data_IF_166038859827
#
_entry.id   IF_166038859827
#
_cell.length_a   1.000
_cell.length_b   1.000
_cell.length_c   1.000
_cell.angle_alpha   90.00
_cell.angle_beta   90.00
_cell.angle_gamma   90.00
#
_symmetry.space_group_name_H-M   'P 1'
#
loop_
_entity.id
_entity.type
_entity.pdbx_description
1 polymer ?
#
# COMPACT_ATOMS: atom_id res chain seq x y z
N UNK A 1 -20.64 18.13 9.27
CA UNK A 1 -20.15 18.68 8.31
C UNK A 1 -19.71 17.45 7.54
N UNK A 2 -20.00 17.29 5.99
CA UNK A 2 -20.15 15.92 5.35
C UNK A 2 -18.71 16.65 4.82
N UNK A 3 -17.46 16.27 4.82
CA UNK A 3 -16.02 16.74 4.03
C UNK A 3 -16.16 15.62 3.19
N UNK A 4 -15.84 16.60 1.95
CA UNK A 4 -15.70 15.75 0.45
C UNK A 4 -14.57 15.18 0.51
N UNK A 5 -14.69 13.89 0.73
CA UNK A 5 -13.53 12.94 1.41
C UNK A 5 -12.88 12.19 -0.31
N UNK A 6 -12.01 13.32 -0.15
CA UNK A 6 -11.90 12.65 -1.85
C UNK A 6 -10.85 11.14 -2.06
N UNK A 7 -11.79 10.75 -3.35
CA UNK A 7 -10.66 9.58 -3.40
C UNK A 7 -9.50 9.45 -3.61
N UNK A 8 -8.70 8.47 -3.37
CA UNK A 8 -7.36 8.54 -3.00
C UNK A 8 -6.96 8.35 -4.39
N UNK A 9 -5.55 9.33 -4.75
CA UNK A 9 -4.95 9.36 -5.80
C UNK A 9 -3.72 8.51 -5.78
N UNK A 10 -3.46 7.73 -6.77
CA UNK A 10 -2.19 6.84 -5.89
C UNK A 10 -0.89 7.53 -7.31
N UNK A 11 0.32 7.47 -6.57
CA UNK A 11 1.98 7.79 -7.25
C UNK A 11 2.49 6.49 -6.80
N UNK A 12 2.59 6.06 -8.52
CA UNK A 12 3.53 5.00 -8.37
C UNK A 12 4.88 4.96 -8.57
N UNK A 13 5.25 6.42 -8.78
CA UNK A 13 6.51 7.05 -9.42
C UNK A 13 7.59 6.79 -8.76
N UNK A 14 7.96 6.08 -7.68
CA UNK A 14 8.79 5.52 -6.96
C UNK A 14 9.95 4.66 -7.68
N UNK A 15 11.45 4.70 -8.11
CA UNK A 15 11.70 3.67 -8.89
C UNK A 15 11.92 2.41 -8.13
N UNK A 16 12.04 2.17 -6.77
CA UNK A 16 12.39 0.85 -5.80
C UNK A 16 11.10 0.38 -6.13
N UNK A 17 9.66 1.18 -5.86
CA UNK A 17 8.64 0.24 -5.85
C UNK A 17 7.78 -0.21 -7.56
N UNK A 18 8.62 0.67 -8.85
CA UNK A 18 8.22 0.37 -9.64
C UNK A 18 8.99 -1.12 -10.31
N UNK A 19 10.85 -1.43 -9.70
CA UNK A 19 11.41 -2.36 -9.97
C UNK A 19 10.90 -3.24 -8.95
N UNK A 20 10.32 -3.44 -8.28
CA UNK A 20 9.76 -4.31 -7.23
C UNK A 20 8.22 -5.05 -7.98
N UNK A 21 7.35 -4.09 -8.69
CA UNK A 21 6.26 -3.86 -9.12
C UNK A 21 6.25 -5.22 -10.54
N UNK A 22 7.13 -4.36 -11.30
CA UNK A 22 7.65 -4.74 -12.36
C UNK A 22 8.25 -6.28 -12.61
N UNK A 23 8.96 -6.87 -11.35
CA UNK A 23 9.69 -8.18 -11.23
C UNK A 23 8.52 -8.58 -10.75
N UNK A 24 7.49 -8.57 -10.27
CA UNK A 24 6.62 -9.69 -9.84
C UNK A 24 6.13 -10.99 -10.87
N UNK A 25 5.67 -11.63 -10.77
CA UNK A 25 4.82 -12.49 -11.57
C UNK A 25 4.04 -12.76 -12.14
N UNK A 26 3.55 -12.88 -13.42
CA UNK A 26 2.19 -12.41 -14.18
C UNK A 26 1.24 -12.27 -13.06
N UNK A 27 0.60 -13.68 -12.31
CA UNK A 27 -0.60 -14.05 -10.93
C UNK A 27 -0.05 -12.91 -9.94
N UNK A 28 0.96 -13.03 -9.72
CA UNK A 28 1.27 -11.45 -8.30
C UNK A 28 0.81 -10.41 -8.74
N UNK A 29 1.81 -9.83 -10.19
CA UNK A 29 1.16 -8.81 -10.80
C UNK A 29 -0.28 -8.35 -10.96
N UNK A 30 -0.75 -9.24 -11.63
CA UNK A 30 -2.25 -9.25 -11.58
C UNK A 30 -3.33 -8.64 -10.87
N UNK A 31 -2.76 -9.42 -9.50
CA UNK A 31 -3.65 -9.33 -8.05
C UNK A 31 -2.80 -7.96 -7.72
N UNK A 32 -2.00 -7.58 -7.50
CA UNK A 32 -1.07 -6.33 -6.84
C UNK A 32 -2.32 -5.12 -8.06
N UNK A 33 -2.07 -4.98 -9.15
CA UNK A 33 -2.71 -4.23 -10.12
C UNK A 33 -4.41 -4.16 -9.58
N UNK A 34 -5.30 -5.40 -9.64
CA UNK A 34 -6.30 -4.96 -8.63
C UNK A 34 -6.67 -4.55 -7.79
N UNK A 35 -5.94 -4.74 -6.78
CA UNK A 35 -5.77 -3.96 -5.26
C UNK A 35 -5.64 -2.60 -5.93
N UNK A 36 -4.28 -1.97 -6.56
CA UNK A 36 -4.46 -0.75 -6.83
C UNK A 36 -5.75 -0.13 -7.79
N UNK A 37 -6.54 -0.77 -8.29
CA UNK A 37 -7.93 -0.41 -9.20
C UNK A 37 -8.64 0.01 -7.63
N UNK A 38 -8.54 -0.82 -7.33
CA UNK A 38 -9.66 -0.96 -5.42
C UNK A 38 -9.71 -0.12 -4.67
N UNK A 39 -7.95 0.65 -4.67
CA UNK A 39 -7.75 1.76 -3.52
C UNK A 39 -7.80 3.19 -4.38
N UNK A 40 -8.29 3.07 -5.57
CA UNK A 40 -8.24 4.56 -5.98
C UNK A 40 -9.90 4.58 -6.32
N UNK A 41 -10.74 3.64 -6.10
CA UNK A 41 -12.24 3.81 -5.45
C UNK A 41 -12.51 4.16 -3.72
N UNK A 42 -11.81 3.96 -3.41
CA UNK A 42 -11.61 4.37 -1.65
C UNK A 42 -11.55 6.14 -1.14
N UNK A 43 -11.92 6.53 -0.59
CA UNK A 43 -11.69 7.59 0.14
C UNK A 43 -10.73 6.96 1.21
N UNK A 44 -10.23 8.53 2.10
CA UNK A 44 -9.20 8.21 2.56
C UNK A 44 -9.67 7.45 4.11
N UNK A 45 -11.31 8.20 4.61
CA UNK A 45 -12.15 7.46 5.63
C UNK A 45 -12.36 6.53 5.47
N UNK A 46 -12.63 5.82 3.99
CA UNK A 46 -12.61 4.63 3.90
C UNK A 46 -11.85 3.37 4.07
N UNK A 47 -10.50 3.59 3.87
CA UNK A 47 -9.62 3.29 3.69
C UNK A 47 -8.78 2.89 4.83
N UNK A 48 -9.00 3.82 5.97
CA UNK A 48 -9.04 4.06 7.55
C UNK A 48 -9.40 2.99 7.89
N UNK A 49 -11.20 2.63 7.73
CA UNK A 49 -11.94 1.56 8.16
C UNK A 49 -12.66 0.42 7.81
N UNK A 50 -11.27 0.76 6.68
CA UNK A 50 -11.06 -0.57 5.71
C UNK A 50 -9.66 -1.97 6.78
N UNK A 51 -10.55 -3.22 6.73
CA UNK A 51 -10.00 -3.99 7.39
C UNK A 51 -9.32 -5.30 6.44
N UNK A 52 -9.30 -5.22 5.00
CA UNK A 52 -9.00 -6.05 4.13
C UNK A 52 -7.59 -5.70 3.82
N UNK A 53 -7.32 -4.44 3.42
CA UNK A 53 -5.81 -4.14 2.87
C UNK A 53 -4.87 -3.77 4.00
N UNK A 54 -4.92 -3.85 5.42
CA UNK A 54 -4.53 -3.84 6.54
C UNK A 54 -3.48 -2.93 6.37
N UNK A 55 -4.19 -1.51 6.33
CA UNK A 55 -3.51 -0.50 6.12
C UNK A 55 -3.28 0.01 7.65
N UNK A 56 -1.97 -0.40 8.26
CA UNK A 56 -0.93 0.22 9.62
C UNK A 56 0.05 0.78 9.09
N UNK A 57 -0.04 1.40 10.66
CA UNK A 57 1.12 2.47 10.68
C UNK A 57 2.84 1.71 11.22
N UNK A 58 3.37 1.58 10.41
CA UNK A 58 4.84 1.23 11.05
C UNK A 58 5.28 1.93 12.12
N UNK A 59 5.72 1.87 13.41
CA UNK A 59 6.32 2.56 14.46
C UNK A 59 7.67 2.45 14.58
N UNK A 60 8.16 1.73 13.95
CA UNK A 60 9.77 1.17 13.84
C UNK A 60 10.53 2.36 12.87
N UNK A 61 9.94 2.91 12.08
CA UNK A 61 10.05 3.67 10.77
C UNK A 61 10.50 5.00 11.38
N UNK A 62 11.58 5.76 11.53
CA UNK A 62 11.38 7.05 11.53
C UNK A 62 11.61 7.48 9.49
N UNK A 63 9.97 8.36 9.54
CA UNK A 63 9.73 8.72 8.47
C UNK A 63 10.83 10.08 8.07
N UNK A 64 11.06 10.47 6.65
CA UNK A 64 12.02 11.47 6.10
C UNK A 64 11.16 12.58 5.91
N UNK A 65 11.89 13.86 6.65
CA UNK A 65 11.37 15.05 6.78
C UNK A 65 10.17 15.54 5.44
N UNK A 66 8.66 15.85 6.16
CA UNK A 66 7.49 16.25 5.01
C UNK A 66 6.87 14.68 4.95
N UNK A 67 7.21 13.59 5.80
CA UNK A 67 6.22 13.01 6.07
C UNK A 67 5.87 12.38 7.19
N UNK A 68 4.92 12.35 7.45
CA UNK A 68 3.58 12.24 8.78
C UNK A 68 4.05 10.67 9.66
N UNK A 69 4.15 10.08 8.34
CA UNK A 69 4.08 8.50 8.69
C UNK A 69 4.09 7.27 7.65
N UNK A 70 5.07 6.26 7.78
CA UNK A 70 5.26 5.48 6.77
C UNK A 70 3.92 3.99 7.29
N UNK A 71 3.67 3.50 6.68
CA UNK A 71 2.11 3.03 6.40
C UNK A 71 2.75 1.41 5.66
N UNK A 72 2.13 0.31 6.12
CA UNK A 72 2.24 -0.92 5.46
C UNK A 72 0.86 -1.39 5.13
N UNK A 73 0.68 -1.87 4.15
CA UNK A 73 -0.83 -2.57 3.74
C UNK A 73 -0.53 -3.54 2.88
N UNK A 74 -1.78 -4.94 2.59
CA UNK A 74 -1.46 -5.50 1.61
C UNK A 74 -1.81 -5.48 0.70
N UNK A 75 -0.74 -5.75 -0.23
CA UNK A 75 -1.24 -5.70 -2.19
C UNK A 75 -1.81 -6.76 -2.49
N UNK A 76 -0.95 -8.03 -2.31
CA UNK A 76 -1.27 -9.84 -2.53
C UNK A 76 -1.46 -10.50 -1.20
N UNK A 77 -2.03 -11.41 -1.50
CA UNK A 77 -2.35 -12.41 -0.19
C UNK A 77 -0.35 -13.11 0.24
N UNK A 78 -0.17 -12.64 -0.90
CA UNK A 78 1.90 -13.14 -0.49
C UNK A 78 2.72 -11.48 -0.09
N UNK A 79 2.58 -10.83 -0.21
CA UNK A 79 3.37 -9.57 -0.56
C UNK A 79 2.32 -8.23 0.42
N UNK A 80 3.01 -7.20 0.82
CA UNK A 80 3.05 -6.19 1.18
C UNK A 80 3.83 -4.72 0.97
N UNK A 81 3.02 -3.67 0.81
CA UNK A 81 3.60 -2.37 0.27
C UNK A 81 4.07 -1.53 1.43
N UNK A 82 4.98 -0.57 1.64
CA UNK A 82 5.29 0.50 1.99
C UNK A 82 4.72 1.32 1.00
N UNK A 83 4.11 2.55 2.10
CA UNK A 83 3.42 3.87 1.50
C UNK A 83 3.38 5.07 2.35
N UNK A 84 2.88 5.61 1.81
CA UNK A 84 2.93 7.31 2.95
C UNK A 84 1.71 7.97 2.57
N UNK A 85 0.73 8.84 3.35
CA UNK A 85 -0.10 9.74 2.53
C UNK A 85 0.14 11.05 2.60
N UNK A 86 0.64 11.93 1.40
CA UNK A 86 0.54 13.13 0.80
C UNK A 86 -0.32 14.03 0.49
N UNK A 87 -1.18 15.12 1.56
CA UNK A 87 -2.48 15.26 0.77
C UNK A 87 -3.36 13.87 0.33
N UNK A 88 -3.99 14.19 -0.86
CA UNK A 88 -4.95 12.96 -1.44
C UNK A 88 -3.76 11.69 -2.22
N UNK A 89 -2.48 11.85 -2.43
CA UNK A 89 -1.87 10.90 -3.08
C UNK A 89 -1.18 10.13 -2.07
N UNK A 90 -1.53 9.01 -2.35
CA UNK A 90 -0.92 7.73 -1.77
C UNK A 90 0.29 7.79 -2.46
N UNK A 91 1.31 7.24 -1.95
CA UNK A 91 2.79 7.08 -2.23
C UNK A 91 3.19 6.27 -2.06
N UNK A 92 3.22 5.33 -2.69
CA UNK A 92 4.08 3.94 -2.75
C UNK A 92 5.40 3.67 -3.15
N UNK A 93 6.05 3.43 -2.17
CA UNK A 93 7.44 2.69 -1.76
C UNK A 93 8.26 1.30 -1.98
N UNK A 94 8.05 0.75 -1.71
CA UNK A 94 8.34 -0.64 -1.78
C UNK A 94 7.21 -1.71 -2.16
N UNK A 95 7.72 -2.85 -2.56
CA UNK A 95 6.90 -4.25 -2.32
C UNK A 95 7.65 -5.20 -2.01
N UNK A 96 7.00 -5.80 -1.07
CA UNK A 96 8.19 -7.37 -0.55
C UNK A 96 7.50 -8.50 0.51
N UNK A 97 7.76 -9.79 0.09
CA UNK A 97 6.84 -10.66 0.80
C UNK A 97 6.20 -10.28 1.79
N UNK A 98 5.40 -11.19 1.88
CA UNK A 98 4.51 -10.72 3.65
C UNK A 98 5.22 -12.03 4.38
N UNK A 99 6.15 -11.26 5.39
CA UNK A 99 6.28 -12.03 6.11
C UNK A 99 5.59 -13.12 6.90
N UNK A 100 4.66 -12.64 7.48
CA UNK A 100 3.30 -13.67 7.60
C UNK A 100 3.16 -14.62 7.47
N UNK A 101 3.77 -15.47 6.26
CA UNK A 101 3.31 -16.51 5.12
C UNK A 101 4.82 -17.70 6.19
N UNK A 102 5.21 -17.56 7.10
CA UNK A 102 6.43 -18.52 7.63
C UNK A 102 5.90 -19.12 8.94
N UNK A 103 4.69 -19.77 8.43
CA UNK A 103 4.31 -20.78 9.23
C UNK A 103 3.92 -21.67 8.35
N UNK A 104 4.52 -22.51 6.80
CA UNK A 104 4.11 -23.48 5.86
C UNK A 104 5.40 -24.47 5.68
N UNK A 105 6.31 -24.49 6.45
CA UNK A 105 7.10 -25.78 6.41
C UNK A 105 6.69 -27.02 7.25
N UNK A 106 6.08 -28.20 6.18
CA UNK A 106 5.85 -28.92 6.63
C UNK A 106 6.16 -29.87 5.48
#
# INVERSE_FOLDING_TARGET
MCTNDHLIRLDLNNPVFQEHLFGLQKPERNAAIDTLREIRLLSWAQLYRDAGLKWVKIVSVKPQQGVDAIYSLRITQSRRCTAYREGDFMRFLTVAPDHDSTYGRK
#
